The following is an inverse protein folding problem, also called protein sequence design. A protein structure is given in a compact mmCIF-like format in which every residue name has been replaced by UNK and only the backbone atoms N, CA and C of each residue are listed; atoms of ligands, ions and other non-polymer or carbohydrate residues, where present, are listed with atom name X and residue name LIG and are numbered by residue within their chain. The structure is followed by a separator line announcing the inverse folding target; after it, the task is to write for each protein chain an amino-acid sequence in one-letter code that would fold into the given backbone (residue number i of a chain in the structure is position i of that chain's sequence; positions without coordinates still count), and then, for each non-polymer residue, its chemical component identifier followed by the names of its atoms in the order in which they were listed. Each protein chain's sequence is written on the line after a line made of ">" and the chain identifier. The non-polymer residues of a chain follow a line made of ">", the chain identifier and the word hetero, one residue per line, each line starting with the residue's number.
data_IF_502939183025
#
_entry.id   IF_502939183025
#
_cell.length_a   1.000
_cell.length_b   1.000
_cell.length_c   1.000
_cell.angle_alpha   90.00
_cell.angle_beta   90.00
_cell.angle_gamma   90.00
#
_symmetry.space_group_name_H-M   'P 1'
#
loop_
_entity.id
_entity.type
_entity.pdbx_description
1 polymer ?
#
# COMPACT_ATOMS: atom_id res chain seq x y z
N UNK A 1 2.11 36.41 -19.92
CA UNK A 1 2.05 36.21 -19.71
C UNK A 1 1.62 35.61 -19.52
N UNK A 2 1.46 35.34 -19.48
CA UNK A 2 1.55 34.72 -18.80
C UNK A 2 1.62 34.23 -18.39
N UNK A 3 1.66 33.49 -18.37
CA UNK A 3 1.67 33.08 -17.96
C UNK A 3 1.53 32.84 -17.38
N UNK A 4 1.42 32.52 -17.55
CA UNK A 4 1.23 31.97 -16.70
C UNK A 4 1.49 31.82 -16.58
N UNK A 5 1.52 30.97 -16.50
CA UNK A 5 1.32 30.50 -16.66
C UNK A 5 1.37 29.69 -16.56
N UNK A 6 2.16 29.51 -16.64
CA UNK A 6 1.84 28.08 -17.04
C UNK A 6 2.86 27.54 -16.70
N UNK A 7 2.11 27.00 -16.40
CA UNK A 7 2.86 26.07 -15.71
C UNK A 7 3.63 25.15 -16.08
N UNK A 8 4.03 25.12 -16.89
CA UNK A 8 4.93 24.36 -17.78
C UNK A 8 6.24 25.16 -17.62
N UNK A 9 7.84 24.45 -16.90
CA UNK A 9 8.50 25.59 -17.16
C UNK A 9 9.52 25.69 -17.81
N UNK A 10 9.84 26.47 -18.78
CA UNK A 10 10.69 26.94 -19.57
C UNK A 10 12.15 25.93 -19.51
N UNK A 11 12.62 25.56 -18.62
CA UNK A 11 13.77 24.62 -18.44
C UNK A 11 13.87 23.53 -18.49
N UNK A 12 12.53 22.98 -18.51
CA UNK A 12 12.12 21.86 -18.62
C UNK A 12 12.29 21.04 -19.85
N UNK A 13 13.00 20.15 -19.58
CA UNK A 13 13.24 19.14 -21.17
C UNK A 13 12.16 18.42 -21.80
N UNK A 14 12.38 18.36 -22.82
CA UNK A 14 11.12 17.63 -23.77
C UNK A 14 11.70 16.50 -23.25
N UNK A 15 10.33 15.92 -23.28
CA UNK A 15 10.10 14.28 -22.79
C UNK A 15 10.04 13.58 -24.35
N UNK A 16 10.66 12.26 -24.88
CA UNK A 16 10.32 11.69 -26.00
C UNK A 16 8.73 11.26 -25.55
N UNK A 17 8.35 10.77 -26.76
CA UNK A 17 6.98 9.65 -26.53
C UNK A 17 7.39 8.93 -26.20
N UNK A 18 8.34 8.18 -25.88
CA UNK A 18 9.06 6.37 -25.57
C UNK A 18 9.22 6.85 -24.19
N UNK A 19 9.95 7.66 -24.00
CA UNK A 19 10.02 8.32 -22.54
C UNK A 19 8.83 8.39 -21.35
N UNK A 20 7.51 8.87 -22.04
CA UNK A 20 6.38 9.38 -21.39
C UNK A 20 5.48 8.07 -21.27
N UNK A 21 5.37 7.08 -22.32
CA UNK A 21 4.76 5.67 -22.40
C UNK A 21 5.43 4.80 -21.07
N UNK A 22 6.57 4.61 -20.96
CA UNK A 22 7.52 4.26 -20.32
C UNK A 22 6.83 4.84 -18.73
N UNK A 23 7.04 6.43 -18.40
CA UNK A 23 6.75 6.77 -17.33
C UNK A 23 5.01 6.41 -16.89
N UNK A 24 4.20 6.57 -17.87
CA UNK A 24 3.29 6.30 -18.06
C UNK A 24 2.90 4.77 -17.55
N UNK A 25 2.91 3.31 -17.94
CA UNK A 25 3.00 2.52 -17.74
C UNK A 25 3.61 2.00 -16.50
N UNK A 26 4.73 2.95 -15.24
CA UNK A 26 5.36 2.46 -14.24
C UNK A 26 4.38 3.27 -13.45
N UNK A 27 3.25 4.15 -13.38
CA UNK A 27 2.12 4.73 -12.88
C UNK A 27 1.00 3.74 -12.95
N UNK A 28 1.18 3.27 -13.81
CA UNK A 28 -0.11 2.29 -13.99
C UNK A 28 0.02 1.13 -13.21
N UNK A 29 1.17 0.55 -13.23
CA UNK A 29 1.65 -0.29 -12.89
C UNK A 29 1.35 -0.12 -11.01
N UNK A 30 1.59 0.74 -10.56
CA UNK A 30 1.91 1.21 -8.98
C UNK A 30 0.39 1.46 -8.89
N UNK A 31 -0.75 1.94 -9.74
CA UNK A 31 -1.69 2.13 -9.42
C UNK A 31 -2.60 1.05 -9.19
N UNK A 32 -2.36 -0.20 -10.52
CA UNK A 32 -2.72 -1.49 -9.67
C UNK A 32 -2.32 -2.69 -8.63
N UNK A 33 -1.02 -1.86 -8.64
CA UNK A 33 0.03 -3.06 -7.13
C UNK A 33 -1.63 -2.25 -5.84
N UNK A 34 -1.27 -1.16 -6.01
CA UNK A 34 -1.95 -0.19 -4.87
C UNK A 34 -3.68 -0.78 -4.74
N UNK A 35 -4.00 -0.73 -5.99
CA UNK A 35 -5.67 -1.62 -5.85
C UNK A 35 -5.88 -2.98 -5.46
N UNK A 36 -4.86 -3.56 -5.64
CA UNK A 36 -4.32 -5.35 -5.21
C UNK A 36 -4.65 -5.09 -3.68
N UNK A 37 -3.43 -4.04 -3.23
CA UNK A 37 -3.81 -4.03 -1.68
C UNK A 37 -4.59 -3.85 -1.16
N UNK A 38 -5.28 -2.80 -1.74
CA UNK A 38 -6.65 -2.71 -1.30
C UNK A 38 -7.61 -3.56 -1.10
N UNK A 39 -7.78 -3.96 -2.18
CA UNK A 39 -8.74 -5.67 -2.58
C UNK A 39 -8.63 -6.43 -1.25
N UNK A 40 -7.23 -6.68 -1.12
CA UNK A 40 -7.18 -8.27 0.03
C UNK A 40 -7.19 -7.44 1.51
N UNK A 41 -7.17 -6.23 1.77
CA UNK A 41 -7.22 -5.58 2.95
C UNK A 41 -8.58 -5.74 3.10
N UNK A 42 -9.58 -5.41 1.89
CA UNK A 42 -10.89 -5.58 2.11
C UNK A 42 -11.74 -6.79 2.44
N UNK A 43 -10.51 -7.62 2.21
CA UNK A 43 -11.15 -9.23 1.86
C UNK A 43 -10.97 -9.48 3.65
N UNK A 44 -9.75 -8.89 4.41
CA UNK A 44 -9.52 -9.36 6.11
C UNK A 44 -10.89 -9.41 6.82
N UNK A 45 -10.65 -9.43 7.79
CA UNK A 45 -11.35 -9.13 9.30
C UNK A 45 -11.14 -8.08 9.81
N UNK A 46 -11.94 -7.29 10.38
CA UNK A 46 -11.66 -5.99 11.26
C UNK A 46 -10.19 -5.78 12.05
N UNK A 47 -10.75 -6.69 12.90
CA UNK A 47 -9.57 -7.58 13.86
C UNK A 47 -8.27 -7.76 13.35
N UNK A 48 -8.20 -8.65 11.84
CA UNK A 48 -7.23 -8.50 11.61
C UNK A 48 -6.17 -7.20 10.92
N UNK A 49 -7.37 -6.78 9.97
CA UNK A 49 -6.93 -5.73 9.15
C UNK A 49 -6.21 -4.33 10.41
N UNK A 50 -6.82 -4.43 11.11
CA UNK A 50 -6.60 -3.32 12.24
C UNK A 50 -5.37 -3.79 12.84
N UNK A 51 -5.04 -4.92 13.54
CA UNK A 51 -3.49 -5.38 13.38
C UNK A 51 -2.72 -5.06 12.20
N UNK A 52 -2.91 -5.50 11.49
CA UNK A 52 -1.87 -5.25 10.64
C UNK A 52 -1.55 -3.87 9.98
N UNK A 53 -2.67 -2.86 10.24
CA UNK A 53 -2.21 -1.41 9.67
C UNK A 53 -1.44 -0.56 11.05
N UNK A 54 -2.10 -0.91 12.18
CA UNK A 54 -1.22 -1.00 13.01
C UNK A 54 0.22 -0.84 13.43
N UNK A 55 0.40 -1.95 13.00
CA UNK A 55 1.58 -2.94 12.99
C UNK A 55 2.60 -2.01 12.01
N UNK A 56 1.97 -2.03 10.76
CA UNK A 56 3.06 -1.07 9.78
C UNK A 56 3.02 0.36 9.88
N UNK A 57 1.75 0.78 9.82
CA UNK A 57 2.05 2.13 9.49
C UNK A 57 2.10 3.31 11.34
N UNK A 58 1.63 2.64 11.88
CA UNK A 58 2.18 3.20 13.63
C UNK A 58 2.89 2.77 14.47
N UNK A 59 3.66 1.33 13.77
CA UNK A 59 4.43 0.98 14.06
C UNK A 59 4.54 0.26 15.77
N UNK A 60 3.08 -0.19 16.20
CA UNK A 60 2.60 -0.46 17.39
C UNK A 60 3.30 -1.72 17.40
N UNK A 61 3.90 -2.32 18.93
CA UNK A 61 3.83 -3.22 19.28
C UNK A 61 3.12 -4.67 19.05
N UNK A 62 3.30 -5.79 19.13
CA UNK A 62 2.67 -6.96 19.61
C UNK A 62 2.03 -6.73 20.99
N UNK A 63 2.81 -6.39 21.95
CA UNK A 63 2.49 -6.26 23.20
C UNK A 63 1.49 -5.40 23.09
N UNK A 64 1.71 -4.18 22.57
CA UNK A 64 0.48 -2.92 22.90
C UNK A 64 -0.57 -3.40 22.32
N UNK A 65 -1.01 -4.03 20.90
CA UNK A 65 -1.98 -4.21 20.70
C UNK A 65 -3.01 -5.47 21.21
N UNK A 66 -1.52 -6.42 21.64
CA UNK A 66 -1.92 -7.45 22.55
C UNK A 66 -3.04 -7.27 23.19
N UNK A 67 -2.33 -6.53 24.61
CA UNK A 67 -3.01 -5.42 25.51
C UNK A 67 -4.44 -4.71 25.24
N UNK A 68 -4.21 -3.86 23.92
CA UNK A 68 -5.47 -3.44 23.53
C UNK A 68 -6.40 -4.05 23.20
N UNK A 69 -6.34 -5.12 22.33
CA UNK A 69 -7.78 -6.11 22.02
C UNK A 69 -7.69 -7.14 23.47
N UNK A 70 -7.04 -7.38 24.14
CA UNK A 70 -7.09 -8.25 25.39
C UNK A 70 -7.34 -9.59 24.81
N UNK A 71 -5.92 -10.07 23.88
CA UNK A 71 -5.33 -11.22 23.92
C UNK A 71 -4.12 -11.34 23.94
N UNK A 72 -3.60 -12.48 23.88
CA UNK A 72 -1.95 -12.87 23.87
C UNK A 72 -1.10 -12.17 22.57
N UNK A 73 -0.06 -12.34 23.60
CA UNK A 73 0.80 -11.44 22.44
C UNK A 73 1.20 -12.67 21.07
N UNK A 74 0.93 -13.98 21.26
CA UNK A 74 0.82 -14.92 20.12
C UNK A 74 -0.21 -14.85 19.44
N UNK A 75 -0.82 -14.73 20.05
CA UNK A 75 -2.46 -14.61 19.12
C UNK A 75 -2.30 -13.45 18.69
N UNK A 76 -1.97 -12.40 18.88
CA UNK A 76 -1.55 -10.78 18.19
C UNK A 76 -0.91 -11.04 16.97
N UNK A 77 0.36 -11.36 17.07
CA UNK A 77 1.43 -12.07 16.27
C UNK A 77 1.08 -12.99 15.21
N UNK A 78 0.20 -13.85 16.28
CA UNK A 78 -0.41 -15.22 14.50
C UNK A 78 -1.54 -14.32 13.69
N UNK A 79 -2.34 -13.57 14.52
CA UNK A 79 -3.02 -12.69 13.53
C UNK A 79 -2.35 -12.32 12.41
N UNK A 80 -1.27 -10.75 13.00
CA UNK A 80 -0.72 -10.82 11.83
C UNK A 80 -0.25 -11.10 11.04
N UNK A 81 0.81 -12.21 11.04
CA UNK A 81 1.12 -12.52 10.27
C UNK A 81 0.35 -13.64 9.03
N UNK A 82 -0.86 -13.84 9.34
CA UNK A 82 -1.83 -14.81 8.62
C UNK A 82 -2.34 -13.79 7.85
N UNK A 83 -2.67 -12.73 8.21
CA UNK A 83 -3.06 -11.22 7.51
C UNK A 83 -2.40 -11.28 6.70
N UNK A 84 -0.79 -10.93 6.80
CA UNK A 84 0.14 -10.61 5.86
C UNK A 84 0.41 -11.74 4.68
N UNK A 85 -0.16 -13.28 5.15
CA UNK A 85 0.15 -14.12 4.18
C UNK A 85 -0.92 -14.13 3.27
N UNK A 86 -1.93 -13.46 3.50
CA UNK A 86 -3.23 -13.21 2.81
C UNK A 86 -3.57 -12.54 1.85
N UNK A 87 -2.60 -11.35 2.22
CA UNK A 87 -2.08 -10.66 1.23
C UNK A 87 -1.07 -10.45 -0.01
N UNK A 88 -0.14 -11.32 0.96
CA UNK A 88 0.83 -11.77 -0.24
C UNK A 88 0.11 -12.60 -1.22
N UNK A 89 -0.62 -13.69 -0.50
CA UNK A 89 -1.01 -14.39 -1.75
C UNK A 89 -2.06 -13.73 -2.81
N UNK A 90 -2.81 -12.88 -2.02
CA UNK A 90 -3.58 -12.09 -2.91
C UNK A 90 -3.18 -11.74 -3.98
N UNK A 91 -1.90 -11.00 -4.03
CA UNK A 91 -0.56 -10.47 -4.70
C UNK A 91 0.10 -11.12 -5.82
N UNK A 92 0.13 -12.26 -5.24
CA UNK A 92 0.59 -13.58 -6.18
C UNK A 92 -0.19 -13.52 -7.17
N UNK A 93 -1.32 -13.61 -6.77
CA UNK A 93 -2.61 -14.50 -7.65
C UNK A 93 -2.33 -13.28 -8.75
N UNK A 94 -2.71 -12.25 -8.53
CA UNK A 94 -2.93 -10.80 -9.06
C UNK A 94 -1.74 -11.00 -10.56
N UNK A 95 -0.69 -11.26 -9.91
CA UNK A 95 0.47 -11.43 -11.46
C UNK A 95 0.58 -12.70 -12.10
#
# INVERSE_FOLDING_TARGET
>A
QQQHERPMEPDRQPISAEAWEDEYFRRMELLMEYRAVLEALGRLQKRERYILLARILEERSFTELAQELQIGYKGAAAIYYRALSRIREKLEEET
#
